data_IF_447949540106
#
_entry.id   IF_447949540106
#
_cell.length_a   1.000
_cell.length_b   1.000
_cell.length_c   1.000
_cell.angle_alpha   90.00
_cell.angle_beta   90.00
_cell.angle_gamma   90.00
#
_symmetry.space_group_name_H-M   'P 1'
#
loop_
_entity.id
_entity.type
_entity.pdbx_description
1 polymer ?
#
# COMPACT_ATOMS: atom_id res chain seq x y z
N UNK A 1 -15.59 5.98 1.52
CA UNK A 1 -14.28 5.87 1.42
C UNK A 1 -13.77 5.21 2.17
N UNK A 2 -13.08 3.80 2.06
CA UNK A 2 -12.95 2.64 2.88
C UNK A 2 -11.71 3.44 3.41
N UNK A 3 -11.32 2.92 4.79
CA UNK A 3 -10.24 3.52 5.47
C UNK A 3 -9.53 2.56 5.45
N UNK A 4 -8.06 3.26 5.43
CA UNK A 4 -6.87 2.38 4.76
C UNK A 4 -6.69 1.59 6.66
N UNK A 5 -6.97 0.40 6.71
CA UNK A 5 -6.08 -0.23 8.04
C UNK A 5 -4.71 -0.12 7.73
N UNK A 6 -4.35 0.93 8.64
CA UNK A 6 -2.67 0.33 8.72
C UNK A 6 -1.99 -0.39 9.80
N UNK A 7 -1.16 -1.42 9.41
CA UNK A 7 -0.38 -2.71 10.09
C UNK A 7 0.80 -2.85 10.33
N UNK A 8 1.06 -2.66 11.35
CA UNK A 8 2.74 -2.65 11.70
C UNK A 8 3.62 -3.39 11.56
N UNK A 9 4.56 -3.70 11.03
CA UNK A 9 5.59 -4.59 10.35
C UNK A 9 6.84 -4.20 11.83
N UNK A 10 7.09 -4.90 12.88
CA UNK A 10 8.55 -4.12 13.37
C UNK A 10 8.52 -2.63 13.77
N UNK A 11 9.02 -1.74 13.38
CA UNK A 11 8.76 -0.35 13.61
C UNK A 11 8.45 0.42 12.52
N UNK A 12 7.52 -0.21 11.24
CA UNK A 12 7.38 0.66 10.49
C UNK A 12 5.77 0.53 10.39
N UNK A 13 4.90 1.72 10.19
CA UNK A 13 3.96 1.15 9.60
C UNK A 13 3.43 1.39 8.50
N UNK A 14 2.92 0.40 7.52
CA UNK A 14 2.08 0.19 7.05
C UNK A 14 0.83 0.08 6.19
N UNK A 15 0.47 1.03 5.66
CA UNK A 15 -0.85 1.62 5.39
C UNK A 15 -1.52 1.64 3.64
N UNK A 16 -1.62 0.61 3.05
CA UNK A 16 -2.68 0.37 1.68
C UNK A 16 -3.25 1.53 1.55
N UNK A 17 -3.11 1.91 0.39
CA UNK A 17 -3.99 2.99 -0.20
C UNK A 17 -4.44 2.70 -1.43
N UNK A 18 -5.65 3.13 -2.13
CA UNK A 18 -6.20 2.91 -3.33
C UNK A 18 -6.89 3.90 -4.09
N UNK A 19 -6.43 3.76 -5.03
CA UNK A 19 -7.51 5.28 -6.34
C UNK A 19 -8.44 4.49 -7.19
N UNK A 20 -9.29 4.96 -7.32
CA UNK A 20 -10.09 5.09 -8.76
C UNK A 20 -9.48 5.93 -9.49
N UNK A 21 -9.00 5.11 -10.53
CA UNK A 21 -8.29 5.65 -11.81
C UNK A 21 -9.43 6.76 -12.62
N UNK A 22 -9.31 7.12 -14.09
CA UNK A 22 -9.82 7.18 -15.06
C UNK A 22 -10.47 6.44 -15.82
N UNK A 23 -9.88 5.34 -16.05
CA UNK A 23 -10.22 4.27 -16.53
C UNK A 23 -11.03 3.04 -15.98
N UNK A 24 -11.56 3.28 -14.68
CA UNK A 24 -12.71 2.77 -13.86
C UNK A 24 -12.03 1.83 -13.26
N UNK A 25 -10.55 1.42 -13.11
CA UNK A 25 -9.93 0.43 -12.39
C UNK A 25 -8.92 1.35 -11.21
N UNK A 26 -8.75 0.45 -9.94
CA UNK A 26 -8.22 0.84 -8.91
C UNK A 26 -6.40 0.61 -8.84
N UNK A 27 -6.15 1.48 -8.99
CA UNK A 27 -4.75 1.62 -8.67
C UNK A 27 -4.39 1.37 -7.06
N UNK A 28 -3.51 0.51 -6.64
CA UNK A 28 -2.90 0.04 -5.35
C UNK A 28 -1.34 0.97 -5.40
N UNK A 29 -1.50 1.65 -4.02
CA UNK A 29 -0.27 2.28 -3.78
C UNK A 29 -0.29 1.98 -1.80
N UNK A 30 1.41 1.35 -1.17
CA UNK A 30 1.13 1.34 0.17
C UNK A 30 2.31 2.72 0.57
N UNK A 31 1.98 3.46 1.20
CA UNK A 31 2.69 4.19 2.71
C UNK A 31 2.90 3.50 3.44
N UNK A 32 4.50 3.54 3.43
CA UNK A 32 5.24 2.65 4.32
C UNK A 32 6.28 3.50 5.62
N UNK A 33 5.88 3.99 6.67
CA UNK A 33 6.36 5.20 7.48
C UNK A 33 7.29 4.51 8.65
N UNK A 34 8.51 5.36 8.74
CA UNK A 34 9.12 4.71 9.99
C UNK A 34 9.55 6.09 10.85
N UNK A 35 9.27 6.69 11.69
CA UNK A 35 9.40 7.77 12.21
C UNK A 35 8.42 9.06 11.57
N UNK A 36 8.53 10.21 11.22
CA UNK A 36 8.00 11.66 10.46
C UNK A 36 7.86 11.51 8.90
N UNK A 37 8.63 10.44 8.52
CA UNK A 37 8.19 10.40 7.26
C UNK A 37 8.27 9.07 6.42
N UNK A 38 7.27 9.19 5.42
CA UNK A 38 6.54 8.26 4.86
C UNK A 38 7.75 7.80 3.47
N UNK A 39 7.91 6.74 3.11
CA UNK A 39 7.56 5.89 1.52
C UNK A 39 6.66 5.35 0.63
N UNK A 40 6.36 5.79 -0.03
CA UNK A 40 4.66 5.92 -0.82
C UNK A 40 5.48 5.67 -1.92
N UNK A 41 4.96 3.65 -2.39
CA UNK A 41 5.13 2.73 -3.18
C UNK A 41 3.66 3.34 -4.32
N UNK A 42 4.02 3.59 -5.76
CA UNK A 42 2.56 3.30 -6.44
C UNK A 42 3.41 1.64 -7.43
N UNK A 43 2.40 1.00 -7.19
CA UNK A 43 2.47 -0.49 -7.40
C UNK A 43 1.49 -0.77 -9.33
N UNK A 44 2.44 -1.08 -10.16
CA UNK A 44 2.21 -1.49 -11.34
C UNK A 44 0.80 -1.98 -11.97
N UNK A 45 0.19 -3.22 -10.86
CA UNK A 45 -0.90 -3.78 -11.10
C UNK A 45 -2.36 -3.02 -10.88
N UNK A 46 -3.34 -3.24 -11.73
CA UNK A 46 -4.52 -2.37 -11.25
C UNK A 46 -5.82 -4.01 -11.26
N UNK A 47 -6.46 -3.06 -10.22
CA UNK A 47 -7.59 -4.03 -9.74
C UNK A 47 -8.92 -3.63 -10.02
N UNK A 48 -10.02 -4.68 -10.58
CA UNK A 48 -11.32 -4.24 -10.37
C UNK A 48 -11.82 -4.12 -9.13
N UNK A 49 -11.56 -3.98 -7.80
CA UNK A 49 -12.32 -3.87 -6.99
C UNK A 49 -11.10 -3.25 -5.86
N UNK A 50 -11.79 -2.00 -5.24
CA UNK A 50 -10.70 -1.63 -4.71
C UNK A 50 -9.91 -3.11 -3.09
N UNK A 51 -11.41 -3.37 -2.48
CA UNK A 51 -10.64 -4.30 -1.56
C UNK A 51 -9.62 -5.00 -2.17
N UNK A 52 -9.77 -5.92 -3.64
CA UNK A 52 -8.38 -6.68 -4.22
C UNK A 52 -7.04 -5.97 -4.33
N UNK A 53 -7.10 -4.54 -4.25
CA UNK A 53 -6.32 -3.30 -4.68
C UNK A 53 -5.40 -3.02 -3.57
N UNK A 54 -6.30 -2.99 -2.38
CA UNK A 54 -5.67 -2.60 -0.80
C UNK A 54 -5.18 -4.27 -0.03
N UNK A 55 -5.66 -5.05 -0.37
CA UNK A 55 -5.08 -6.15 -0.30
C UNK A 55 -3.48 -6.20 -0.98
N UNK A 56 -3.70 -6.57 -1.85
CA UNK A 56 -2.90 -6.07 -3.03
C UNK A 56 -0.89 -5.39 -2.07
N UNK A 57 -1.99 -3.66 -1.96
CA UNK A 57 -0.90 -2.89 -1.46
C UNK A 57 -0.28 -3.41 -0.19
N UNK A 58 -1.45 -4.20 0.92
CA UNK A 58 -0.86 -4.17 1.87
C UNK A 58 0.11 -5.62 2.17
N UNK A 59 0.17 -6.45 1.56
CA UNK A 59 0.94 -7.95 1.19
C UNK A 59 2.05 -7.21 0.67
N UNK A 60 2.33 -6.30 -0.06
CA UNK A 60 3.76 -5.78 -1.21
C UNK A 60 4.41 -4.91 0.01
N UNK A 61 3.35 -4.03 0.69
CA UNK A 61 4.14 -3.07 2.03
C UNK A 61 4.66 -3.93 3.09
N UNK A 62 3.77 -5.33 2.88
CA UNK A 62 5.00 -6.25 4.35
C UNK A 62 6.29 -6.76 3.46
N UNK A 63 5.92 -6.93 2.48
CA UNK A 63 7.02 -7.67 1.87
C UNK A 63 8.24 -6.76 1.73
N UNK A 64 7.99 -5.63 0.91
CA UNK A 64 8.83 -4.18 0.65
C UNK A 64 9.90 -4.69 2.27
N UNK A 65 9.11 -4.33 3.52
CA UNK A 65 9.98 -4.02 5.07
C UNK A 65 10.36 -5.75 5.02
N UNK A 66 9.57 -6.83 5.13
CA UNK A 66 10.46 -7.75 5.33
C UNK A 66 11.75 -8.10 4.95
N UNK A 67 12.07 -8.20 3.71
CA UNK A 67 13.02 -8.22 2.60
C UNK A 67 14.03 -6.99 1.93
N UNK A 68 13.86 -5.82 3.13
CA UNK A 68 14.54 -4.41 3.19
C UNK A 68 14.70 -4.17 2.30
N UNK A 69 13.64 -4.12 1.35
CA UNK A 69 13.56 -3.56 -0.51
C UNK A 69 12.41 -2.35 -0.08
N UNK A 70 13.21 -1.21 0.66
CA UNK A 70 12.79 0.15 1.10
C UNK A 70 13.45 0.84 0.45
N UNK A 71 14.93 0.61 -0.87
CA UNK A 71 15.76 1.35 -0.99
C UNK A 71 15.07 2.51 -1.70
#
# INVERSE_FOLDING_TARGET
>A
MQTPQAHEVGRYLVTPMTKLTETGQYAASVSIRRGMHDRVFRLIPRFDNATHAARYALAQGRHFVLNNQLA
#
